data_IF_931004483686
#
_entry.id   IF_931004483686
#
_cell.length_a   1.000
_cell.length_b   1.000
_cell.length_c   1.000
_cell.angle_alpha   90.00
_cell.angle_beta   90.00
_cell.angle_gamma   90.00
#
_symmetry.space_group_name_H-M   'P 1'
#
loop_
_entity.id
_entity.type
_entity.pdbx_description
1 polymer ?
#
# COMPACT_ATOMS: atom_id res chain seq x y z
N UNK A 1 -51.12 9.70 55.54
CA UNK A 1 -51.64 11.13 54.39
C UNK A 1 -50.33 11.57 53.88
N UNK A 2 -49.65 11.47 52.06
CA UNK A 2 -50.43 12.28 51.02
C UNK A 2 -49.71 13.56 51.04
N UNK A 3 -48.85 13.52 50.15
CA UNK A 3 -49.59 13.80 48.72
C UNK A 3 -48.32 14.03 47.60
N UNK A 4 -48.05 13.24 47.14
CA UNK A 4 -47.77 13.45 45.46
C UNK A 4 -48.22 15.47 45.01
N UNK A 5 -47.62 16.25 44.29
CA UNK A 5 -48.39 16.70 43.67
C UNK A 5 -47.42 17.65 42.65
N UNK A 6 -47.06 17.14 41.45
CA UNK A 6 -47.71 18.19 40.79
C UNK A 6 -47.36 18.95 39.59
N UNK A 7 -46.49 19.35 38.44
CA UNK A 7 -46.33 20.37 37.83
C UNK A 7 -47.43 20.86 36.76
N UNK A 8 -47.99 21.80 36.35
CA UNK A 8 -48.87 22.43 35.38
C UNK A 8 -47.91 22.68 33.95
N UNK A 9 -48.36 21.91 33.20
CA UNK A 9 -49.02 22.09 31.37
C UNK A 9 -48.79 23.68 31.17
N UNK A 10 -49.15 23.54 29.95
CA UNK A 10 -49.29 24.39 28.34
C UNK A 10 -47.93 25.63 28.07
N UNK A 11 -47.76 26.27 27.47
CA UNK A 11 -48.33 26.15 25.92
C UNK A 11 -47.21 25.83 24.76
N UNK A 12 -48.01 24.84 23.65
CA UNK A 12 -48.52 25.08 22.32
C UNK A 12 -47.76 26.18 21.65
N UNK A 13 -47.00 25.63 20.25
CA UNK A 13 -47.04 26.41 18.67
C UNK A 13 -46.71 24.99 17.74
N UNK A 14 -47.65 24.95 17.07
CA UNK A 14 -48.13 23.87 15.81
C UNK A 14 -46.51 24.19 14.97
N UNK A 15 -45.99 22.96 14.02
CA UNK A 15 -44.87 23.27 13.29
C UNK A 15 -44.64 21.70 12.89
N UNK A 16 -45.60 21.50 11.65
CA UNK A 16 -44.92 20.31 10.68
C UNK A 16 -43.44 20.11 10.29
N UNK A 17 -42.80 19.65 10.55
CA UNK A 17 -41.50 19.87 10.06
C UNK A 17 -41.02 18.75 9.37
N UNK A 18 -41.36 17.96 7.89
CA UNK A 18 -41.38 17.48 7.14
C UNK A 18 -40.03 17.04 7.12
N UNK A 19 -39.62 15.54 7.20
CA UNK A 19 -38.37 15.15 6.83
C UNK A 19 -38.64 15.54 5.55
N UNK A 20 -37.54 15.79 4.59
CA UNK A 20 -37.19 15.77 2.91
C UNK A 20 -36.93 14.28 2.91
N UNK A 21 -37.46 12.97 2.03
CA UNK A 21 -36.95 11.90 2.01
C UNK A 21 -36.14 12.16 0.68
N UNK A 22 -35.21 11.92 0.70
CA UNK A 22 -34.04 12.11 -0.51
C UNK A 22 -34.18 11.04 -1.63
N UNK A 23 -34.68 11.16 -2.52
CA UNK A 23 -34.45 10.70 -3.73
C UNK A 23 -33.79 9.81 -3.93
N UNK A 24 -33.16 8.45 -3.25
CA UNK A 24 -32.12 7.48 -3.85
C UNK A 24 -32.12 6.97 -4.78
N UNK A 25 -32.75 7.49 -6.51
CA UNK A 25 -33.14 7.00 -7.14
C UNK A 25 -32.46 7.79 -9.08
N UNK A 26 -31.39 8.08 -9.01
CA UNK A 26 -30.67 8.10 -10.10
C UNK A 26 -29.66 7.99 -10.29
N UNK A 27 -28.60 7.11 -8.97
CA UNK A 27 -27.39 6.53 -9.63
C UNK A 27 -27.68 5.63 -9.55
N UNK A 28 -28.24 4.44 -9.77
CA UNK A 28 -28.42 3.08 -10.03
C UNK A 28 -28.53 2.69 -11.62
N UNK A 29 -29.09 3.15 -12.42
CA UNK A 29 -29.36 3.39 -13.69
C UNK A 29 -28.14 3.33 -14.39
N UNK A 30 -27.19 4.04 -14.09
CA UNK A 30 -26.26 4.29 -15.21
C UNK A 30 -25.23 3.06 -15.31
N UNK A 31 -24.78 2.62 -13.50
CA UNK A 31 -23.65 1.73 -12.88
C UNK A 31 -24.79 0.04 -13.50
N UNK A 32 -26.05 -0.10 -14.00
CA UNK A 32 -26.34 -1.16 -14.56
C UNK A 32 -26.65 -1.23 -15.90
N UNK A 33 -26.05 0.12 -16.15
CA UNK A 33 -26.13 -0.22 -17.90
C UNK A 33 -25.14 -0.56 -18.27
N UNK A 34 -23.57 0.12 -17.40
CA UNK A 34 -22.32 -0.06 -17.41
C UNK A 34 -22.08 -1.44 -17.43
N UNK A 35 -22.61 -1.86 -16.21
CA UNK A 35 -22.19 -3.46 -15.61
C UNK A 35 -22.39 -4.43 -16.50
N UNK A 36 -23.95 -4.13 -17.86
CA UNK A 36 -24.83 -4.78 -18.92
C UNK A 36 -23.58 -4.90 -19.98
N UNK A 37 -23.00 -3.39 -20.17
CA UNK A 37 -22.44 -3.28 -21.34
C UNK A 37 -21.21 -4.17 -21.19
N UNK A 38 -20.11 -4.12 -19.96
CA UNK A 38 -19.10 -5.09 -19.62
C UNK A 38 -19.08 -6.27 -19.62
N UNK A 39 -20.49 -6.76 -19.03
CA UNK A 39 -20.81 -8.03 -19.11
C UNK A 39 -20.88 -8.42 -20.71
N UNK A 40 -21.98 -7.79 -21.64
CA UNK A 40 -21.74 -8.12 -23.09
C UNK A 40 -20.19 -8.24 -23.98
N UNK A 41 -19.77 -7.01 -23.85
CA UNK A 41 -17.95 -7.43 -24.00
C UNK A 41 -17.42 -8.88 -23.68
N UNK A 42 -17.30 -8.66 -22.40
CA UNK A 42 -16.38 -9.95 -21.78
C UNK A 42 -17.32 -11.71 -22.48
N UNK A 43 -18.62 -11.18 -22.61
CA UNK A 43 -19.19 -12.54 -23.64
C UNK A 43 -18.83 -12.79 -25.62
N UNK A 44 -18.71 -11.67 -25.70
CA UNK A 44 -17.80 -11.35 -26.93
C UNK A 44 -17.06 -11.61 -27.36
N UNK A 45 -15.98 -11.33 -25.93
CA UNK A 45 -14.63 -11.52 -26.00
C UNK A 45 -14.43 -13.56 -25.85
N UNK A 46 -15.08 -14.06 -24.93
CA UNK A 46 -15.01 -15.65 -24.29
C UNK A 46 -16.15 -16.00 -25.82
N UNK A 47 -16.58 -15.64 -26.46
CA UNK A 47 -16.72 -16.00 -28.32
C UNK A 47 -15.95 -16.12 -29.06
N UNK A 48 -14.70 -15.21 -28.96
CA UNK A 48 -13.37 -15.10 -29.71
C UNK A 48 -12.41 -16.27 -29.18
N UNK A 49 -12.81 -16.83 -27.66
CA UNK A 49 -11.21 -17.69 -27.32
C UNK A 49 -12.15 -18.80 -27.48
N UNK A 50 -13.69 -19.15 -27.84
CA UNK A 50 -14.00 -20.67 -28.02
C UNK A 50 -14.00 -20.65 -29.53
N UNK A 51 -13.86 -19.87 -30.33
CA UNK A 51 -13.68 -19.77 -31.87
C UNK A 51 -12.39 -20.15 -32.01
N UNK A 52 -11.47 -20.24 -31.41
CA UNK A 52 -10.07 -21.01 -31.24
C UNK A 52 -9.09 -19.91 -31.24
N UNK A 53 -8.84 -18.66 -31.12
CA UNK A 53 -8.38 -17.80 -30.85
C UNK A 53 -7.36 -17.97 -29.10
N UNK A 54 -6.03 -17.45 -29.70
CA UNK A 54 -5.26 -17.73 -28.33
C UNK A 54 -5.47 -16.58 -27.26
N UNK A 55 -5.69 -16.92 -26.50
CA UNK A 55 -6.13 -16.76 -24.61
C UNK A 55 -5.21 -14.82 -24.44
N UNK A 56 -3.73 -15.75 -24.50
CA UNK A 56 -2.65 -14.54 -24.47
C UNK A 56 -3.05 -13.20 -25.36
N UNK A 57 -3.38 -13.46 -26.88
CA UNK A 57 -3.71 -12.90 -27.79
C UNK A 57 -4.72 -11.70 -27.26
N UNK A 58 -5.97 -12.50 -27.33
CA UNK A 58 -6.80 -11.46 -26.53
C UNK A 58 -6.72 -10.83 -25.77
N UNK A 59 -6.20 -11.55 -24.30
CA UNK A 59 -5.56 -10.85 -23.54
C UNK A 59 -4.59 -9.56 -23.20
N UNK A 60 -4.14 -9.34 -24.42
CA UNK A 60 -3.25 -8.35 -24.67
C UNK A 60 -4.56 -6.89 -25.67
N UNK A 61 -4.80 -8.08 -26.44
CA UNK A 61 -5.57 -6.51 -27.00
C UNK A 61 -6.99 -6.17 -26.22
N UNK A 62 -7.57 -6.95 -25.13
CA UNK A 62 -9.15 -6.84 -24.66
C UNK A 62 -8.43 -6.14 -23.10
N UNK A 63 -7.73 -6.75 -22.28
CA UNK A 63 -7.61 -6.51 -21.38
C UNK A 63 -7.60 -5.06 -20.60
N UNK A 64 -8.52 -4.58 -19.77
CA UNK A 64 -8.76 -3.19 -19.26
C UNK A 64 -7.13 -3.08 -18.00
N UNK A 65 -6.87 -4.70 -17.14
CA UNK A 65 -5.89 -4.69 -16.03
C UNK A 65 -4.15 -4.77 -16.84
N UNK A 66 -3.87 -3.09 -16.88
CA UNK A 66 -2.87 -2.81 -17.38
C UNK A 66 -1.32 -3.69 -16.98
N UNK A 67 -1.40 -3.59 -15.91
CA UNK A 67 -0.42 -4.88 -15.76
C UNK A 67 -0.47 -6.02 -15.96
N UNK A 68 -1.13 -6.91 -15.79
CA UNK A 68 -1.36 -8.41 -16.59
C UNK A 68 -1.89 -8.10 -18.57
N UNK A 69 -2.09 -6.64 -18.88
CA UNK A 69 -2.14 -7.38 -20.10
C UNK A 69 -0.74 -7.17 -20.96
N UNK A 70 0.31 -6.81 -20.76
CA UNK A 70 1.66 -7.01 -21.64
C UNK A 70 1.81 -8.46 -21.52
N UNK A 71 1.86 -9.15 -20.29
CA UNK A 71 2.19 -10.56 -19.97
C UNK A 71 1.20 -11.24 -20.62
N UNK A 72 0.06 -10.85 -20.98
CA UNK A 72 -1.09 -11.90 -21.50
C UNK A 72 -1.47 -12.21 -20.64
N UNK A 73 -1.89 -11.43 -19.37
CA UNK A 73 -2.84 -11.85 -18.42
C UNK A 73 -2.32 -13.15 -17.35
N UNK A 74 -1.28 -13.33 -17.28
CA UNK A 74 -0.76 -14.15 -16.59
C UNK A 74 -0.71 -13.62 -15.05
N UNK A 75 -1.24 -14.84 -14.38
CA UNK A 75 -1.53 -14.17 -12.51
C UNK A 75 -0.72 -15.22 -11.67
N UNK A 76 0.26 -16.18 -12.31
CA UNK A 76 0.74 -16.96 -11.30
C UNK A 76 -0.31 -17.77 -10.66
N UNK A 77 0.59 -18.42 -9.68
CA UNK A 77 -0.08 -19.11 -8.72
C UNK A 77 -1.18 -18.39 -7.63
N UNK A 78 -2.44 -18.78 -8.10
CA UNK A 78 -2.89 -18.19 -7.15
C UNK A 78 -4.06 -18.88 -6.14
N UNK A 79 -4.08 -18.72 -5.01
CA UNK A 79 -4.55 -19.51 -3.55
C UNK A 79 -6.42 -18.93 -3.43
N UNK A 80 -7.08 -20.11 -3.16
CA UNK A 80 -8.65 -19.97 -2.91
C UNK A 80 -8.86 -18.74 -1.85
N UNK A 81 -9.84 -17.89 -2.61
CA UNK A 81 -9.90 -16.68 -1.82
C UNK A 81 -9.37 -15.38 -2.16
N UNK A 82 -8.70 -15.39 -3.01
CA UNK A 82 -7.29 -14.27 -3.51
C UNK A 82 -7.78 -13.89 -4.72
N UNK A 83 -8.69 -14.18 -5.65
CA UNK A 83 -9.11 -13.98 -7.33
C UNK A 83 -10.36 -12.67 -6.97
N UNK A 84 -11.04 -12.59 -6.04
CA UNK A 84 -12.21 -11.72 -5.44
C UNK A 84 -13.55 -12.33 -6.34
N UNK A 85 -13.75 -13.43 -6.57
CA UNK A 85 -14.64 -14.29 -6.99
C UNK A 85 -15.61 -14.96 -6.20
N UNK A 86 -16.82 -14.75 -6.86
CA UNK A 86 -18.00 -15.32 -5.79
C UNK A 86 -16.98 -17.01 -5.60
N UNK A 87 -17.51 -17.82 -4.27
CA UNK A 87 -17.60 -18.95 -3.74
C UNK A 87 -17.60 -19.61 -5.09
N UNK A 88 -18.65 -19.76 -5.94
CA UNK A 88 -19.59 -20.61 -6.79
C UNK A 88 -18.17 -20.58 -7.93
N UNK A 89 -18.09 -19.86 -8.31
CA UNK A 89 -17.23 -19.17 -9.29
C UNK A 89 -15.68 -20.11 -9.24
N UNK A 90 -15.28 -19.41 -8.47
CA UNK A 90 -13.77 -19.96 -7.92
C UNK A 90 -13.84 -21.61 -7.69
N UNK A 91 -15.25 -21.84 -7.10
CA UNK A 91 -15.42 -23.55 -6.95
C UNK A 91 -14.94 -24.16 -8.87
N UNK A 92 -15.86 -23.42 -9.73
CA UNK A 92 -15.68 -23.56 -11.00
C UNK A 92 -14.17 -23.10 -12.06
N UNK A 93 -13.64 -22.48 -11.23
CA UNK A 93 -11.91 -22.36 -11.74
C UNK A 93 -11.02 -23.00 -11.01
N UNK A 94 -11.07 -23.59 -10.02
CA UNK A 94 -10.26 -24.75 -9.11
C UNK A 94 -10.66 -26.12 -9.72
N UNK A 95 -12.06 -26.26 -10.07
CA UNK A 95 -12.37 -28.01 -10.85
C UNK A 95 -11.81 -27.23 -12.03
N UNK A 96 -11.85 -26.89 -12.74
CA UNK A 96 -11.48 -26.33 -14.79
C UNK A 96 -10.12 -27.19 -14.75
N UNK A 97 -10.16 -27.93 -16.38
CA UNK A 97 -8.81 -28.58 -16.53
C UNK A 97 -7.86 -27.60 -16.83
N UNK A 98 -6.68 -28.02 -17.11
CA UNK A 98 -5.15 -26.93 -17.96
C UNK A 98 -6.51 -26.60 -19.46
N UNK A 99 -5.91 -25.83 -19.88
CA UNK A 99 -7.03 -25.13 -20.98
C UNK A 99 -7.95 -24.72 -21.14
N UNK A 100 -8.69 -24.88 -19.94
CA UNK A 100 -10.16 -24.12 -19.77
C UNK A 100 -10.51 -22.52 -19.21
N UNK A 101 -11.35 -22.15 -20.19
CA UNK A 101 -11.36 -21.09 -19.67
C UNK A 101 -13.01 -21.00 -18.66
N UNK A 102 -12.94 -20.16 -17.92
CA UNK A 102 -13.74 -20.21 -16.80
C UNK A 102 -14.22 -18.42 -17.01
N UNK A 103 -15.75 -18.18 -17.34
CA UNK A 103 -16.27 -16.51 -17.62
C UNK A 103 -17.34 -16.91 -18.73
N UNK A 104 -17.62 -15.23 -18.58
CA UNK A 104 -17.28 -13.82 -17.92
C UNK A 104 -18.05 -14.03 -16.43
N UNK A 105 -17.23 -14.12 -15.50
CA UNK A 105 -17.62 -14.31 -14.04
C UNK A 105 -17.20 -12.22 -13.12
N UNK A 106 -18.34 -11.95 -12.85
CA UNK A 106 -18.16 -11.16 -11.83
C UNK A 106 -16.97 -11.14 -10.91
N UNK A 107 -15.71 -10.18 -10.96
CA UNK A 107 -15.00 -9.84 -9.66
C UNK A 107 -14.96 -8.51 -9.01
N UNK A 108 -15.40 -8.48 -7.27
CA UNK A 108 -15.42 -7.40 -7.08
C UNK A 108 -13.72 -7.10 -6.70
N UNK A 109 -12.79 -7.66 -6.67
CA UNK A 109 -11.29 -7.23 -6.96
C UNK A 109 -11.10 -6.27 -8.11
N UNK A 110 -11.80 -6.94 -9.51
CA UNK A 110 -11.35 -6.41 -10.70
C UNK A 110 -12.22 -5.10 -11.07
N UNK A 111 -13.05 -5.19 -10.01
CA UNK A 111 -14.51 -4.06 -10.23
C UNK A 111 -15.45 -4.39 -11.31
N UNK A 112 -15.36 -5.29 -11.78
CA UNK A 112 -15.57 -5.64 -13.47
C UNK A 112 -16.15 -6.75 -14.06
N UNK A 113 -15.89 -7.77 -15.23
CA UNK A 113 -16.14 -8.71 -15.33
C UNK A 113 -14.99 -9.20 -15.96
N UNK A 114 -14.75 -10.50 -15.62
CA UNK A 114 -13.11 -11.06 -16.01
C UNK A 114 -13.93 -12.90 -16.45
N UNK A 115 -12.52 -13.15 -17.64
CA UNK A 115 -12.23 -14.27 -18.02
C UNK A 115 -10.90 -14.69 -17.58
N UNK A 116 -11.30 -16.51 -16.82
CA UNK A 116 -9.55 -17.08 -16.26
C UNK A 116 -9.67 -18.41 -16.92
N UNK A 117 -8.12 -18.74 -17.63
CA UNK A 117 -7.66 -19.58 -18.22
C UNK A 117 -7.15 -20.77 -16.73
N UNK A 118 -7.60 -21.68 -16.80
CA UNK A 118 -7.11 -22.36 -15.94
C UNK A 118 -5.39 -23.46 -16.55
N UNK A 119 -4.47 -22.18 -15.92
CA UNK A 119 -2.86 -23.11 -16.78
C UNK A 119 -3.06 -24.31 -15.70
N UNK A 120 -3.04 -24.64 -14.79
CA UNK A 120 -2.82 -25.66 -13.89
C UNK A 120 -3.48 -25.41 -12.62
N UNK A 121 -3.68 -26.41 -11.65
CA UNK A 121 -3.66 -26.82 -10.31
C UNK A 121 -2.93 -27.92 -9.42
N UNK A 122 -2.18 -27.09 -8.82
CA UNK A 122 -1.41 -28.06 -7.54
C UNK A 122 -1.88 -28.12 -6.13
N UNK A 123 -2.08 -29.06 -5.53
CA UNK A 123 -2.78 -29.34 -4.36
C UNK A 123 -1.39 -30.16 -3.56
N UNK A 124 -1.45 -29.90 -1.94
CA UNK A 124 -0.78 -30.44 -0.80
C UNK A 124 0.64 -29.20 -0.64
N UNK A 125 0.83 -29.76 0.67
CA UNK A 125 2.16 -29.09 1.02
C UNK A 125 3.39 -29.15 -0.01
N UNK A 126 3.83 -28.29 -1.20
CA UNK A 126 5.20 -28.66 -1.60
C UNK A 126 6.22 -28.37 -1.03
N UNK A 127 7.31 -29.45 -1.12
CA UNK A 127 8.16 -29.66 -0.58
C UNK A 127 9.37 -28.56 -0.96
N UNK A 128 10.22 -27.91 -0.39
CA UNK A 128 11.14 -26.48 -0.78
C UNK A 128 11.95 -26.95 -2.17
N UNK A 129 12.51 -28.45 -2.08
CA UNK A 129 12.93 -28.69 -3.68
C UNK A 129 12.26 -28.65 -5.00
N UNK A 130 10.93 -28.88 -4.86
CA UNK A 130 9.76 -29.04 -5.93
C UNK A 130 9.73 -27.45 -6.33
N UNK A 131 9.81 -26.25 -4.87
CA UNK A 131 9.41 -24.76 -5.56
C UNK A 131 10.94 -24.30 -5.29
N UNK A 132 11.91 -24.61 -5.38
CA UNK A 132 13.52 -23.92 -5.10
C UNK A 132 13.15 -23.11 -6.13
N UNK A 133 13.50 -23.42 -7.41
CA UNK A 133 14.04 -23.04 -8.57
C UNK A 133 12.52 -21.84 -9.31
N UNK A 134 11.02 -21.99 -8.57
CA UNK A 134 10.40 -20.78 -8.88
C UNK A 134 10.46 -19.41 -7.59
N UNK A 135 11.08 -20.20 -6.46
CA UNK A 135 11.44 -19.12 -5.39
C UNK A 135 12.58 -18.55 -6.13
N UNK A 136 13.92 -19.19 -6.74
CA UNK A 136 14.99 -18.18 -7.02
C UNK A 136 14.75 -17.79 -8.06
N UNK A 137 14.03 -17.73 -8.96
CA UNK A 137 13.48 -16.69 -10.22
C UNK A 137 12.75 -15.97 -9.47
N UNK A 138 11.50 -16.11 -8.64
CA UNK A 138 10.79 -14.89 -7.93
C UNK A 138 11.96 -13.85 -6.71
N UNK A 139 12.70 -14.25 -6.66
CA UNK A 139 13.47 -13.45 -5.88
C UNK A 139 14.55 -12.86 -6.89
N UNK A 140 14.89 -13.39 -7.78
CA UNK A 140 15.88 -12.90 -9.38
C UNK A 140 15.44 -11.87 -9.40
N UNK A 141 13.87 -11.87 -10.37
CA UNK A 141 12.94 -10.66 -10.38
C UNK A 141 12.95 -9.28 -9.10
N UNK A 142 12.67 -9.95 -8.05
CA UNK A 142 12.52 -9.07 -7.13
C UNK A 142 13.91 -8.36 -6.94
N UNK A 143 14.74 -9.07 -7.14
CA UNK A 143 16.16 -8.19 -7.09
C UNK A 143 16.60 -7.48 -8.06
N UNK A 144 16.24 -8.07 -9.46
CA UNK A 144 16.14 -7.32 -10.98
C UNK A 144 15.29 -6.02 -10.24
N UNK A 145 13.95 -6.30 -10.14
CA UNK A 145 13.58 -5.05 -9.87
C UNK A 145 13.99 -3.80 -9.41
N UNK A 146 14.58 -4.17 -7.80
CA UNK A 146 15.18 -2.99 -6.64
C UNK A 146 16.66 -2.92 -7.46
N UNK A 147 17.23 -3.40 -8.06
CA UNK A 147 18.41 -2.82 -8.68
C UNK A 147 17.91 -1.83 -9.70
N UNK A 148 16.57 -1.83 -10.51
CA UNK A 148 16.28 -0.91 -11.58
C UNK A 148 15.94 0.42 -11.12
N UNK A 149 15.00 -0.07 -10.08
CA UNK A 149 14.46 1.53 -8.71
C UNK A 149 15.69 1.87 -8.62
N UNK A 150 16.95 1.22 -8.24
CA UNK A 150 17.99 2.05 -7.31
C UNK A 150 18.42 2.41 -8.29
N UNK A 151 18.45 2.04 -9.43
CA UNK A 151 19.39 2.88 -10.96
C UNK A 151 18.61 4.03 -11.33
N UNK A 152 17.65 3.89 -11.10
CA UNK A 152 16.16 5.08 -11.58
C UNK A 152 16.46 6.30 -10.86
N UNK A 153 16.99 5.80 -9.37
CA UNK A 153 16.62 7.01 -8.38
C UNK A 153 17.78 7.50 -8.44
N UNK A 154 19.28 6.92 -8.78
CA UNK A 154 20.26 7.50 -8.83
C UNK A 154 20.33 8.44 -10.04
N UNK A 155 20.07 7.90 -11.73
CA UNK A 155 19.89 8.83 -12.79
C UNK A 155 19.00 9.89 -12.25
N UNK A 156 17.72 9.87 -11.31
CA UNK A 156 17.54 11.36 -10.63
C UNK A 156 17.75 12.25 -10.00
N UNK A 157 18.61 10.95 -8.86
CA UNK A 157 19.73 12.15 -8.38
C UNK A 157 20.83 13.15 -9.27
N UNK A 158 21.28 12.45 -10.15
CA UNK A 158 22.19 12.58 -10.82
C UNK A 158 21.56 13.68 -12.14
N UNK A 159 20.38 13.33 -12.38
CA UNK A 159 19.84 14.84 -13.21
C UNK A 159 19.75 16.17 -12.66
N UNK A 160 18.79 15.72 -10.58
CA UNK A 160 18.81 16.92 -10.48
C UNK A 160 20.05 17.76 -9.63
N UNK A 161 21.15 17.25 -9.66
CA UNK A 161 22.52 17.74 -9.73
C UNK A 161 22.68 18.55 -10.96
N UNK A 162 22.52 18.15 -12.03
CA UNK A 162 23.51 18.71 -13.18
C UNK A 162 21.99 19.99 -13.46
N UNK A 163 20.74 20.17 -12.71
CA UNK A 163 20.14 21.43 -12.88
C UNK A 163 19.79 22.01 -11.72
N UNK A 164 20.51 22.34 -10.78
CA UNK A 164 20.41 23.46 -10.09
C UNK A 164 19.09 24.22 -9.66
N UNK A 165 18.83 24.39 -10.79
CA UNK A 165 17.75 25.45 -10.90
C UNK A 165 16.16 25.09 -10.83
N UNK A 166 16.22 23.89 -11.41
CA UNK A 166 15.03 23.77 -11.98
C UNK A 166 14.00 22.44 -10.31
N UNK A 167 12.96 22.44 -10.42
CA UNK A 167 12.41 21.83 -9.30
C UNK A 167 12.09 20.12 -10.03
N UNK A 168 12.28 19.50 -8.60
CA UNK A 168 11.18 18.23 -9.08
C UNK A 168 9.99 18.04 -10.45
N UNK A 169 9.27 19.00 -9.74
CA UNK A 169 8.12 18.64 -10.75
C UNK A 169 8.72 19.11 -12.02
N UNK A 170 9.71 20.43 -12.62
CA UNK A 170 9.72 20.45 -13.81
C UNK A 170 10.91 19.06 -14.29
N UNK A 171 11.50 18.70 -13.61
CA UNK A 171 12.46 17.65 -14.16
C UNK A 171 11.52 16.17 -14.30
N UNK A 172 10.51 15.89 -13.14
CA UNK A 172 10.21 14.55 -13.43
C UNK A 172 8.40 14.79 -13.27
N UNK A 173 7.78 15.12 -14.23
CA UNK A 173 6.69 15.44 -14.28
C UNK A 173 5.64 14.38 -14.34
N UNK A 174 6.12 12.70 -13.90
CA UNK A 174 5.49 11.70 -14.37
C UNK A 174 4.91 11.09 -15.52
N UNK A 175 4.34 9.96 -15.75
CA UNK A 175 4.17 9.28 -16.89
C UNK A 175 2.62 10.16 -17.00
N UNK A 176 1.81 10.84 -16.40
CA UNK A 176 0.46 11.31 -17.18
C UNK A 176 1.30 12.51 -17.88
N UNK A 177 2.44 13.40 -17.89
CA UNK A 177 2.61 15.14 -18.63
C UNK A 177 3.24 14.35 -19.24
N UNK A 178 3.87 13.00 -18.95
CA UNK A 178 5.44 12.54 -20.49
C UNK A 178 3.55 12.03 -21.62
N UNK A 179 3.25 11.21 -21.21
CA UNK A 179 1.48 10.69 -22.17
C UNK A 179 0.94 12.14 -22.69
N UNK A 180 0.87 13.09 -22.08
CA UNK A 180 -0.09 14.32 -22.65
C UNK A 180 1.08 14.96 -23.93
N UNK A 181 2.56 14.77 -23.62
CA UNK A 181 3.49 15.33 -24.91
C UNK A 181 3.67 14.28 -25.48
N UNK A 182 3.32 13.27 -26.26
CA UNK A 182 3.62 12.52 -27.15
C UNK A 182 2.42 12.59 -28.11
N UNK A 183 1.69 13.36 -27.78
CA UNK A 183 0.14 12.83 -28.39
C UNK A 183 0.50 13.93 -29.40
N UNK A 184 1.62 14.72 -29.90
CA UNK A 184 1.76 15.26 -31.09
C UNK A 184 3.20 15.45 -32.08
N UNK A 185 3.76 13.96 -31.96
CA UNK A 185 4.46 14.12 -33.04
C UNK A 185 4.03 12.00 -33.71
N UNK A 186 2.80 11.95 -34.88
CA UNK A 186 2.82 11.36 -35.77
C UNK A 186 3.60 10.19 -36.54
N UNK A 187 3.84 9.11 -36.12
CA UNK A 187 3.86 8.12 -37.33
C UNK A 187 4.93 7.59 -37.96
N UNK A 188 5.36 6.87 -37.65
CA UNK A 188 5.51 5.82 -38.74
C UNK A 188 5.62 4.14 -38.45
N UNK A 189 4.74 3.28 -39.12
CA UNK A 189 4.89 1.67 -39.11
C UNK A 189 6.46 1.79 -39.40
N UNK A 190 6.56 0.36 -38.48
CA UNK A 190 7.75 -0.76 -39.48
C UNK A 190 7.05 -2.30 -38.41
N UNK A 191 6.48 -3.36 -39.40
CA UNK A 191 6.33 -4.53 -39.02
C UNK A 191 7.27 -5.69 -38.33
N UNK A 192 7.06 -5.91 -37.26
CA UNK A 192 8.38 -6.96 -37.01
C UNK A 192 7.56 -8.47 -36.35
N UNK A 193 7.70 -9.40 -37.20
CA UNK A 193 6.99 -10.57 -37.37
C UNK A 193 7.97 -11.30 -36.41
N UNK A 194 7.61 -12.43 -35.68
CA UNK A 194 7.97 -12.88 -34.74
C UNK A 194 9.51 -14.20 -34.92
N UNK A 195 10.38 -13.81 -34.64
CA UNK A 195 11.49 -14.64 -34.74
C UNK A 195 12.05 -15.34 -33.14
N UNK A 196 11.90 -16.73 -33.03
CA UNK A 196 12.11 -17.18 -31.62
C UNK A 196 13.53 -17.37 -30.85
N UNK A 197 13.91 -17.07 -29.76
CA UNK A 197 14.89 -17.16 -29.03
C UNK A 197 15.08 -18.25 -28.01
N UNK A 198 16.42 -18.86 -28.84
CA UNK A 198 17.05 -19.85 -28.45
C UNK A 198 17.76 -19.23 -27.52
N UNK A 199 17.91 -19.87 -25.88
CA UNK A 199 18.78 -19.78 -24.78
C UNK A 199 20.56 -19.73 -25.10
N UNK A 200 20.77 -18.58 -25.03
CA UNK A 200 22.47 -18.17 -25.44
C UNK A 200 22.47 -17.53 -24.08
N UNK A 201 24.50 -17.41 -23.58
CA UNK A 201 24.69 -16.67 -22.51
C UNK A 201 24.71 -15.17 -22.62
N UNK A 202 24.75 -15.11 -21.21
CA UNK A 202 24.70 -13.34 -21.44
C UNK A 202 26.22 -12.33 -21.49
N UNK A 203 25.84 -11.90 -22.29
CA UNK A 203 27.36 -10.88 -23.29
C UNK A 203 27.17 -9.78 -22.08
N UNK A 204 28.33 -9.59 -21.44
CA UNK A 204 28.37 -8.00 -20.44
C UNK A 204 29.01 -6.97 -21.09
N UNK A 205 28.17 -6.93 -22.20
CA UNK A 205 28.05 -4.88 -22.95
C UNK A 205 26.67 -4.95 -23.66
N UNK A 206 25.58 -4.50 -22.80
CA UNK A 206 24.34 -4.00 -23.16
C UNK A 206 25.07 -2.41 -22.79
N UNK A 207 25.24 -1.86 -23.24
CA UNK A 207 25.47 -0.22 -23.63
C UNK A 207 24.25 0.09 -22.64
N UNK A 208 24.16 0.87 -21.77
CA UNK A 208 22.74 1.60 -21.33
C UNK A 208 22.66 2.81 -22.24
N UNK A 209 21.30 2.39 -22.66
CA UNK A 209 20.22 2.81 -23.02
C UNK A 209 19.94 4.12 -21.81
N UNK A 210 19.66 5.55 -22.49
CA UNK A 210 19.12 6.28 -21.40
C UNK A 210 18.09 5.73 -20.94
N UNK A 211 17.83 5.41 -19.34
CA UNK A 211 16.38 4.99 -18.96
C UNK A 211 15.69 6.12 -18.58
N UNK A 212 14.65 6.32 -19.07
CA UNK A 212 13.43 7.37 -18.50
C UNK A 212 13.27 7.06 -17.10
N UNK A 213 13.43 8.01 -16.53
CA UNK A 213 13.34 8.31 -15.25
C UNK A 213 11.69 8.53 -15.16
N UNK A 214 11.05 7.53 -14.89
CA UNK A 214 9.24 7.77 -14.57
C UNK A 214 8.94 7.71 -12.70
N UNK A 215 9.69 9.29 -12.76
CA UNK A 215 9.83 9.63 -11.11
C UNK A 215 8.59 10.72 -10.84
N UNK A 216 7.72 10.70 -9.83
CA UNK A 216 6.72 11.33 -9.40
C UNK A 216 7.28 12.41 -8.53
N UNK A 217 7.54 13.57 -8.45
CA UNK A 217 7.55 14.83 -8.02
C UNK A 217 5.94 15.01 -7.38
N UNK A 218 6.82 15.00 -5.48
CA UNK A 218 5.77 15.18 -4.50
C UNK A 218 6.44 16.31 -3.48
N UNK A 219 5.60 16.39 -2.59
CA UNK A 219 6.00 17.92 -1.85
C UNK A 219 5.47 17.03 -0.02
N UNK A 220 6.61 16.74 1.01
CA UNK A 220 6.19 16.16 2.12
C UNK A 220 5.83 17.60 2.79
N UNK A 221 4.54 17.42 3.90
CA UNK A 221 4.54 18.33 5.33
C UNK A 221 6.00 18.29 5.91
N UNK A 222 5.69 19.86 6.87
CA UNK A 222 6.42 19.76 7.80
C UNK A 222 6.62 18.86 8.65
N UNK A 223 8.12 18.28 8.68
CA UNK A 223 8.20 17.32 10.04
C UNK A 223 9.42 17.43 10.73
N UNK A 224 9.35 17.13 12.03
CA UNK A 224 10.41 17.34 12.95
C UNK A 224 11.50 16.68 13.03
N UNK A 225 12.79 16.93 13.87
CA UNK A 225 13.84 16.29 13.88
C UNK A 225 14.05 14.96 15.04
N UNK A 226 12.87 15.03 15.34
CA UNK A 226 12.41 13.56 16.62
C UNK A 226 11.06 13.00 16.04
N UNK A 227 10.60 12.91 14.70
CA UNK A 227 9.55 12.18 14.21
C UNK A 227 10.50 11.41 13.04
N UNK A 228 9.47 10.23 13.01
CA UNK A 228 10.38 9.45 11.78
C UNK A 228 9.29 8.80 11.16
N UNK A 229 8.03 9.54 11.56
CA UNK A 229 7.20 9.64 10.15
C UNK A 229 6.83 10.57 9.44
N UNK A 230 6.56 10.39 7.86
CA UNK A 230 7.28 11.44 6.98
C UNK A 230 6.23 11.69 6.12
N UNK A 231 5.13 12.63 5.72
CA UNK A 231 3.84 12.81 5.27
C UNK A 231 4.17 11.88 3.61
N UNK A 232 3.17 11.59 3.56
CA UNK A 232 3.12 10.49 1.84
C UNK A 232 4.43 9.42 1.94
N UNK A 233 5.61 9.48 2.58
CA UNK A 233 6.80 8.65 2.78
C UNK A 233 6.67 7.32 4.03
N UNK A 234 5.27 7.78 4.82
CA UNK A 234 5.31 7.04 6.55
C UNK A 234 6.79 7.30 7.33
N UNK A 235 6.82 5.74 7.79
CA UNK A 235 8.40 5.81 8.97
C UNK A 235 9.72 5.58 8.35
N UNK A 236 10.37 6.59 8.27
CA UNK A 236 11.39 6.54 7.71
C UNK A 236 12.50 7.53 8.21
N UNK A 237 12.93 6.27 9.41
CA UNK A 237 13.88 7.21 10.50
C UNK A 237 15.13 8.02 10.05
N UNK A 238 15.54 6.97 8.88
CA UNK A 238 17.26 7.43 8.23
C UNK A 238 16.95 8.58 6.69
N UNK A 239 15.92 8.84 6.67
CA UNK A 239 15.84 9.81 5.88
C UNK A 239 15.40 11.07 7.01
N UNK A 240 14.20 11.09 7.50
CA UNK A 240 14.37 12.05 9.19
C UNK A 240 15.62 12.44 9.19
N UNK A 241 16.42 11.59 9.77
CA UNK A 241 17.96 12.06 10.44
C UNK A 241 18.90 12.77 8.91
N UNK A 242 18.91 12.13 7.76
CA UNK A 242 19.69 12.93 6.26
C UNK A 242 19.08 14.10 5.93
N UNK A 243 17.49 14.58 6.16
CA UNK A 243 17.29 15.56 5.96
C UNK A 243 17.46 16.68 6.60
N UNK A 244 17.61 16.41 8.05
CA UNK A 244 18.50 17.67 8.81
C UNK A 244 19.62 18.04 8.20
N UNK A 245 20.55 17.05 8.11
CA UNK A 245 21.92 17.52 7.51
C UNK A 245 21.94 18.58 6.00
N UNK A 246 20.65 18.33 5.32
CA UNK A 246 20.88 19.39 4.09
C UNK A 246 20.67 20.62 4.71
N UNK A 247 21.25 21.35 3.86
CA UNK A 247 21.27 22.89 3.67
C UNK A 247 21.08 23.46 2.43
N UNK A 248 21.34 24.68 2.26
CA UNK A 248 20.89 25.24 1.00
C UNK A 248 21.98 25.45 -0.33
N UNK A 249 23.23 25.05 0.30
CA UNK A 249 24.40 25.14 -0.64
C UNK A 249 24.41 23.14 -0.84
N UNK A 250 24.07 22.39 0.27
CA UNK A 250 24.00 21.18 -0.41
C UNK A 250 22.06 20.47 -0.31
N UNK A 251 21.69 20.93 -1.29
CA UNK A 251 19.92 20.66 -0.54
C UNK A 251 19.50 18.98 -1.19
N UNK A 252 20.17 18.19 -2.04
CA UNK A 252 19.82 17.12 -2.40
C UNK A 252 20.66 15.68 -1.23
N UNK A 253 19.46 14.83 -0.95
CA UNK A 253 19.53 13.57 -0.36
C UNK A 253 18.97 12.41 -1.23
N UNK A 254 19.85 11.30 -0.85
CA UNK A 254 19.35 9.71 -1.25
C UNK A 254 20.53 9.31 -2.52
N UNK A 255 19.66 8.24 -3.44
CA UNK A 255 18.18 7.33 -3.06
C UNK A 255 18.14 7.11 -1.77
N UNK A 256 17.42 7.11 -0.98
CA UNK A 256 17.25 6.02 0.14
C UNK A 256 15.73 5.40 -0.31
N UNK A 257 16.44 4.19 0.47
CA UNK A 257 15.01 2.92 0.19
C UNK A 257 13.78 3.25 0.79
N UNK A 258 12.36 3.32 0.94
CA UNK A 258 11.62 3.59 1.79
C UNK A 258 10.05 2.30 1.10
N UNK A 259 9.98 1.46 2.15
CA UNK A 259 9.19 0.18 1.77
C UNK A 259 9.15 -0.01 0.53
N UNK A 260 10.39 -0.37 -0.22
CA UNK A 260 10.58 -1.24 -1.28
C UNK A 260 10.75 0.17 -2.60
N UNK A 261 10.07 1.19 -2.45
CA UNK A 261 10.78 2.01 -3.36
C UNK A 261 11.81 3.23 -2.71
N UNK A 262 12.51 3.50 -3.77
CA UNK A 262 13.71 4.29 -3.97
C UNK A 262 13.01 6.21 -3.69
N UNK A 263 13.49 6.78 -3.16
CA UNK A 263 13.29 8.34 -3.06
C UNK A 263 14.27 9.38 -2.78
N UNK A 264 14.43 10.61 -3.93
CA UNK A 264 15.31 11.24 -3.53
C UNK A 264 14.45 12.67 -3.04
N UNK A 265 15.31 13.28 -2.17
CA UNK A 265 14.81 13.84 -1.55
C UNK A 265 15.52 15.61 -1.79
N UNK A 266 14.62 16.71 -1.99
CA UNK A 266 15.33 17.95 -1.92
C UNK A 266 14.72 19.32 -1.22
N UNK A 267 15.74 19.73 -0.20
CA UNK A 267 15.50 20.56 0.92
C UNK A 267 14.67 21.75 0.08
N UNK A 268 13.49 21.77 0.38
CA UNK A 268 12.30 23.35 0.19
C UNK A 268 12.53 24.32 1.09
N UNK A 269 11.98 24.08 2.56
CA UNK A 269 12.01 24.82 3.24
C UNK A 269 13.01 24.22 4.66
N UNK A 270 13.16 25.07 5.36
CA UNK A 270 13.51 24.60 6.68
C UNK A 270 12.81 25.84 7.83
N UNK A 271 11.95 25.45 8.70
CA UNK A 271 11.15 26.71 9.52
C UNK A 271 11.60 26.01 10.93
N UNK A 272 12.77 27.09 11.67
CA UNK A 272 13.09 26.71 12.76
C UNK A 272 12.61 27.45 13.76
N UNK A 273 12.39 26.97 15.19
CA UNK A 273 11.23 27.19 15.84
C UNK A 273 11.33 28.95 16.33
N UNK A 274 10.08 29.72 16.34
CA UNK A 274 9.77 30.71 16.87
C UNK A 274 9.97 30.91 17.98
N UNK A 275 11.07 31.64 18.77
CA UNK A 275 10.72 32.03 19.81
C UNK A 275 9.47 32.64 20.63
N UNK A 276 9.41 33.62 19.95
CA UNK A 276 7.99 34.73 20.65
C UNK A 276 6.54 33.48 20.59
N UNK A 277 6.38 32.37 19.57
CA UNK A 277 5.47 31.45 19.69
C UNK A 277 6.15 30.30 20.97
N UNK A 278 7.00 30.02 21.02
CA UNK A 278 7.58 29.50 22.29
C UNK A 278 7.31 30.11 23.56
N UNK A 279 7.30 31.04 23.81
CA UNK A 279 6.95 32.16 25.09
C UNK A 279 5.26 32.01 25.37
N UNK A 280 4.86 32.31 23.86
CA UNK A 280 3.43 32.02 24.04
C UNK A 280 2.26 30.75 24.46
N UNK A 281 3.07 29.37 24.08
CA UNK A 281 3.34 28.67 24.88
C UNK A 281 3.72 27.74 25.72
N UNK A 282 4.45 28.43 26.06
CA UNK A 282 5.53 28.21 27.46
C UNK A 282 4.65 27.27 28.17
N UNK A 283 3.94 27.40 28.88
CA UNK A 283 2.75 26.68 29.75
C UNK A 283 2.39 25.42 29.72
N UNK A 284 1.89 25.67 28.49
CA UNK A 284 1.26 23.98 27.88
C UNK A 284 2.52 23.17 27.83
N UNK A 285 3.54 23.73 26.96
CA UNK A 285 5.00 23.10 26.64
C UNK A 285 5.17 22.28 27.97
N UNK A 286 5.08 23.07 29.53
CA UNK A 286 5.69 22.60 30.48
C UNK A 286 4.99 21.81 30.98
N UNK A 287 3.22 22.23 31.41
CA UNK A 287 2.66 20.82 31.80
C UNK A 287 2.60 19.70 30.90
N UNK A 288 2.55 19.86 29.27
CA UNK A 288 2.81 18.39 28.75
C UNK A 288 4.09 17.54 29.03
N UNK A 289 5.42 18.81 29.30
CA UNK A 289 6.75 17.66 29.54
C UNK A 289 6.19 17.33 31.31
N UNK A 290 5.81 17.67 31.94
CA UNK A 290 5.83 17.51 33.41
C UNK A 290 5.21 16.25 33.02
N UNK A 291 3.36 16.23 32.50
CA UNK A 291 2.72 15.10 32.03
C UNK A 291 3.93 13.94 31.47
N UNK A 292 4.72 14.36 30.48
CA UNK A 292 5.41 13.02 30.11
C UNK A 292 6.12 12.39 31.42
N UNK A 293 7.32 13.77 32.06
CA UNK A 293 8.06 13.13 32.70
C UNK A 293 7.13 12.20 33.93
N UNK A 294 5.91 12.97 34.36
CA UNK A 294 5.12 12.03 35.22
C UNK A 294 4.76 10.13 34.91
N UNK A 295 4.12 10.30 34.00
CA UNK A 295 3.77 9.04 33.40
C UNK A 295 5.59 8.05 33.13
N UNK A 296 6.66 8.45 32.81
CA UNK A 296 7.55 7.99 32.89
C UNK A 296 8.38 7.55 34.14
N UNK A 297 8.05 8.15 34.63
CA UNK A 297 8.60 8.07 36.72
C UNK A 297 7.16 6.77 36.83
N UNK A 298 6.08 7.30 37.23
CA UNK A 298 4.83 6.58 37.57
C UNK A 298 4.65 4.87 36.37
N UNK A 299 4.74 4.71 35.99
CA UNK A 299 5.06 3.27 34.84
C UNK A 299 6.46 3.07 35.17
N UNK A 300 7.62 3.61 35.68
CA UNK A 300 8.45 2.73 35.62
C UNK A 300 8.62 2.32 37.72
N UNK A 301 8.23 3.31 38.42
CA UNK A 301 8.00 3.04 39.86
C UNK A 301 6.85 1.63 39.94
N UNK A 302 5.83 1.55 39.03
CA UNK A 302 4.49 0.20 39.16
C UNK A 302 5.75 -0.98 38.54
N UNK A 303 5.99 -0.55 37.76
CA UNK A 303 7.07 -1.90 36.90
C UNK A 303 7.99 -2.31 38.02
N UNK A 304 8.24 -1.65 38.86
CA UNK A 304 9.71 -1.93 39.66
C UNK A 304 8.67 -2.43 41.12
N UNK A 305 7.93 -1.84 41.47
CA UNK A 305 6.38 -2.70 42.66
C UNK A 305 6.20 -3.59 42.20
N UNK A 306 5.88 -4.45 41.12
CA UNK A 306 5.50 -5.30 40.34
C UNK A 306 6.04 -6.56 40.66
N UNK A 307 7.53 -6.23 39.70
CA UNK A 307 8.93 -7.06 40.36
C UNK A 307 9.57 -7.25 41.45
N UNK A 308 9.32 -6.50 42.31
CA UNK A 308 9.60 -6.81 44.01
C UNK A 308 8.14 -7.92 44.58
N UNK A 309 7.14 -7.49 43.71
CA UNK A 309 5.99 -8.85 44.61
C UNK A 309 5.97 -9.55 44.03
N UNK A 310 6.54 -9.78 42.62
CA UNK A 310 6.86 -10.94 42.08
C UNK A 310 7.96 -11.70 42.69
N UNK A 311 9.36 -11.02 42.98
CA UNK A 311 9.98 -11.72 43.38
C UNK A 311 10.16 -11.95 45.06
N UNK A 312 9.06 -11.58 45.68
CA UNK A 312 8.57 -12.18 47.01
C UNK A 312 7.66 -12.90 47.00
N UNK A 313 6.78 -13.44 46.21
CA UNK A 313 6.09 -14.82 45.80
C UNK A 313 5.01 -13.84 46.32
N UNK A 314 4.37 -12.39 45.92
CA UNK A 314 3.11 -12.19 46.43
C UNK A 314 1.70 -11.72 45.72
N UNK A 315 1.91 -12.43 44.28
CA UNK A 315 1.59 -12.28 43.10
C UNK A 315 1.01 -13.67 42.49
N UNK A 316 -0.54 -13.99 42.70
CA UNK A 316 -0.73 -15.00 42.57
C UNK A 316 -2.01 -15.13 40.95
N UNK A 317 -1.57 -15.83 39.68
CA UNK A 317 -2.28 -15.26 38.35
C UNK A 317 -3.66 -16.54 38.19
N UNK A 318 -4.67 -15.84 37.98
CA UNK A 318 -5.68 -16.91 38.50
C UNK A 318 -5.97 -16.83 36.81
N UNK A 319 -5.12 -18.00 36.01
CA UNK A 319 -5.69 -18.43 34.68
C UNK A 319 -6.78 -19.19 34.03
N UNK A 320 -7.69 -19.38 34.65
CA UNK A 320 -9.01 -19.73 34.48
C UNK A 320 -9.51 -18.67 33.91
N UNK A 321 -8.96 -17.30 34.43
CA UNK A 321 -10.08 -16.16 34.26
C UNK A 321 -9.28 -15.66 32.72
N UNK A 322 -8.03 -15.95 32.24
CA UNK A 322 -7.59 -15.87 30.81
C UNK A 322 -8.01 -16.66 30.01
N UNK A 323 -9.20 -17.83 29.71
CA UNK A 323 -8.93 -18.93 28.73
C UNK A 323 -10.40 -18.07 27.70
N UNK A 324 -10.15 -17.82 26.68
CA UNK A 324 -11.12 -17.59 25.68
C UNK A 324 -11.96 -18.47 25.27
N UNK A 325 -13.43 -18.25 24.97
CA UNK A 325 -14.34 -19.60 24.72
C UNK A 325 -13.69 -20.66 24.00
N UNK A 326 -13.21 -20.11 22.68
CA UNK A 326 -12.62 -21.09 21.66
C UNK A 326 -11.79 -22.00 21.76
N UNK A 327 -10.48 -21.19 22.84
CA UNK A 327 -9.30 -21.92 23.45
C UNK A 327 -8.60 -23.01 23.77
N UNK A 328 -8.22 -23.74 23.83
CA UNK A 328 -7.73 -24.92 24.74
C UNK A 328 -7.07 -24.34 26.26
N UNK A 329 -5.80 -23.82 25.94
CA UNK A 329 -5.30 -23.53 26.67
C UNK A 329 -5.20 -21.73 26.86
N UNK A 330 -5.39 -21.11 28.17
CA UNK A 330 -4.97 -19.56 28.42
C UNK A 330 -3.64 -19.49 27.54
N UNK A 331 -3.30 -17.72 27.11
CA UNK A 331 -2.78 -17.29 26.68
C UNK A 331 -1.38 -17.07 27.81
N UNK A 332 -0.42 -17.56 26.89
CA UNK A 332 1.30 -17.27 27.67
C UNK A 332 1.27 -15.69 28.67
N UNK A 333 1.10 -15.57 29.84
CA UNK A 333 0.99 -14.61 30.76
C UNK A 333 1.88 -14.41 31.59
N UNK A 334 2.98 -13.46 31.76
CA UNK A 334 4.40 -13.23 32.57
C UNK A 334 3.74 -12.04 33.40
N UNK A 335 3.33 -11.95 34.92
CA UNK A 335 3.00 -10.61 35.40
C UNK A 335 4.45 -10.20 35.15
N UNK A 336 3.87 -8.75 34.86
CA UNK A 336 5.08 -7.45 34.95
C UNK A 336 6.10 -7.33 33.50
N UNK A 337 5.40 -8.32 32.30
CA UNK A 337 6.17 -8.53 31.79
C UNK A 337 5.95 -7.28 30.40
N UNK A 338 7.14 -7.17 29.45
CA UNK A 338 7.83 -5.69 28.76
C UNK A 338 9.20 -5.39 29.04
N UNK A 339 9.70 -4.01 28.08
CA UNK A 339 10.87 -3.93 27.70
C UNK A 339 10.96 -2.45 29.40
N UNK A 340 12.08 -2.31 29.68
CA UNK A 340 12.37 -1.03 30.42
C UNK A 340 12.75 -0.14 29.64
N UNK A 341 12.33 1.12 29.42
CA UNK A 341 13.03 2.20 28.56
C UNK A 341 13.97 2.56 29.47
N UNK A 342 15.45 2.72 28.83
CA UNK A 342 16.23 2.49 29.77
C UNK A 342 16.84 4.14 29.62
N UNK A 343 16.92 4.87 31.28
CA UNK A 343 17.20 5.88 32.02
C UNK A 343 18.23 6.41 30.93
N UNK A 344 18.07 7.35 30.45
CA UNK A 344 19.01 8.67 29.93
C UNK A 344 19.88 8.69 31.15
N UNK A 345 20.82 8.39 30.58
CA UNK A 345 22.18 9.30 31.50
C UNK A 345 22.01 10.64 31.22
N UNK A 346 21.50 11.34 32.44
CA UNK A 346 21.88 12.67 32.70
C UNK A 346 23.00 13.11 32.43
#
# INVERSE_FOLDING_TARGET
>A
DEKAAEQPDTTKADGDNANPKTDGKTADKSKDKDDAASRKRAEAIATRIAKGEAFVKVARETSEDQDGRASGGELGWRRKGTLGLSDADEAKLFAAKPGDVVGPVKSSQAQGWVLLLSSGSRAGTLTFDKVQGELAEEQLKQEKAVAIAKRHAETALAASKAAPDKTFKDLFPGEAALAAAKTDKTDKTDKVEPKTVKAGKPDPKAAATPVAVDARAEETGLFSRRGTIIEQLGDSPELAKSAWSLTAAAPLAGPVEIAGSYVVVRLKERKDPDPAELEKKKAELQRDAELAKWNEVFTSWVKHRCLEAKSAGKLTVNKALLKYEDSQEPPAYEPCGGDVVPRRPS
#
